data_IF_887527925899
#
_entry.id   IF_887527925899
#
_cell.length_a   1.000
_cell.length_b   1.000
_cell.length_c   1.000
_cell.angle_alpha   90.00
_cell.angle_beta   90.00
_cell.angle_gamma   90.00
#
_symmetry.space_group_name_H-M   'P 1'
#
loop_
_entity.id
_entity.type
_entity.pdbx_description
1 polymer ?
#
# COMPACT_ATOMS: atom_id res chain seq x y z
N UNK A 1 28.44 -14.34 23.95
CA UNK A 1 27.94 -15.19 22.55
C UNK A 1 26.86 -14.35 21.89
N UNK A 2 26.07 -13.98 22.74
CA UNK A 2 24.50 -13.70 21.81
C UNK A 2 24.62 -12.15 21.49
N UNK A 3 24.92 -11.23 22.14
CA UNK A 3 25.67 -10.20 21.12
C UNK A 3 26.85 -10.03 20.44
N UNK A 4 27.66 -10.87 20.47
CA UNK A 4 28.66 -11.53 19.30
C UNK A 4 27.83 -12.27 17.94
N UNK A 5 26.68 -12.81 18.34
CA UNK A 5 25.54 -13.63 17.31
C UNK A 5 24.76 -12.13 16.52
N UNK A 6 24.50 -11.66 17.65
CA UNK A 6 23.73 -10.09 16.89
C UNK A 6 24.71 -9.25 15.71
N UNK A 7 26.29 -8.68 16.43
CA UNK A 7 26.53 -8.24 15.88
C UNK A 7 27.21 -9.19 14.51
N UNK A 8 27.56 -10.30 13.97
CA UNK A 8 27.85 -10.74 13.21
C UNK A 8 26.19 -11.18 12.00
N UNK A 9 25.20 -10.81 12.76
CA UNK A 9 23.68 -10.50 11.96
C UNK A 9 23.74 -9.42 11.36
N UNK A 10 24.03 -8.58 11.66
CA UNK A 10 23.99 -6.92 11.62
C UNK A 10 24.93 -7.07 10.35
N UNK A 11 26.18 -7.46 10.34
CA UNK A 11 27.45 -7.67 9.46
C UNK A 11 26.87 -8.69 8.26
N UNK A 12 25.69 -9.43 8.24
CA UNK A 12 25.17 -10.05 7.54
C UNK A 12 26.13 -11.60 7.42
N UNK A 13 26.83 -11.79 8.30
CA UNK A 13 27.99 -12.87 8.54
C UNK A 13 27.02 -13.89 9.42
N UNK A 14 26.22 -14.91 8.26
CA UNK A 14 25.02 -15.31 8.97
C UNK A 14 25.65 -16.86 9.71
N UNK A 15 26.44 -17.55 9.07
CA UNK A 15 26.81 -18.57 9.50
C UNK A 15 28.25 -18.51 10.72
N UNK A 16 28.85 -17.22 10.87
CA UNK A 16 29.51 -16.95 12.35
C UNK A 16 28.72 -16.45 13.53
N UNK A 17 27.52 -16.10 13.13
CA UNK A 17 26.11 -15.83 13.60
C UNK A 17 25.52 -16.63 14.55
N UNK A 18 25.54 -17.91 13.62
CA UNK A 18 24.74 -19.32 13.93
C UNK A 18 25.65 -19.95 14.89
N UNK A 19 26.85 -19.59 14.70
CA UNK A 19 27.95 -20.57 15.73
C UNK A 19 28.21 -20.21 17.41
N UNK A 20 27.84 -18.76 16.99
CA UNK A 20 27.49 -17.78 18.18
C UNK A 20 26.18 -17.94 19.08
N UNK A 21 25.33 -17.93 18.31
CA UNK A 21 24.11 -18.60 19.17
C UNK A 21 24.11 -19.48 19.56
N UNK A 22 24.54 -20.77 18.90
CA UNK A 22 24.55 -22.19 19.37
C UNK A 22 25.20 -22.20 20.52
N UNK A 23 26.49 -21.58 20.77
CA UNK A 23 27.38 -21.17 21.99
C UNK A 23 26.81 -20.41 22.94
N UNK A 24 26.15 -19.83 22.83
CA UNK A 24 24.78 -19.40 23.64
C UNK A 24 23.32 -19.65 23.98
N UNK A 25 23.21 -20.55 23.13
CA UNK A 25 22.27 -21.99 23.52
C UNK A 25 22.69 -22.97 24.35
N UNK A 26 24.16 -23.64 24.62
CA UNK A 26 24.77 -24.70 24.94
C UNK A 26 24.80 -23.96 26.64
N UNK A 27 25.12 -22.76 26.66
CA UNK A 27 25.29 -21.62 27.80
C UNK A 27 24.14 -21.67 28.59
N UNK A 28 23.14 -21.20 28.01
CA UNK A 28 21.79 -20.76 28.50
C UNK A 28 20.53 -21.37 27.77
N UNK A 29 20.36 -22.81 28.04
CA UNK A 29 19.30 -23.55 26.99
C UNK A 29 17.52 -22.60 27.34
N UNK A 30 17.40 -21.95 28.15
CA UNK A 30 15.92 -21.80 28.74
C UNK A 30 16.29 -19.91 28.17
N UNK A 31 16.60 -19.49 27.46
CA UNK A 31 16.58 -18.06 27.39
C UNK A 31 16.19 -17.93 25.93
N UNK A 32 14.72 -17.32 26.02
CA UNK A 32 14.04 -17.53 24.68
C UNK A 32 14.49 -16.79 23.48
N UNK A 33 15.22 -15.62 24.21
CA UNK A 33 15.70 -14.44 23.27
C UNK A 33 16.65 -15.03 22.39
N UNK A 34 17.73 -15.91 22.71
CA UNK A 34 19.13 -16.27 22.06
C UNK A 34 18.07 -17.13 20.90
N UNK A 35 17.41 -17.82 20.81
CA UNK A 35 16.61 -18.49 19.85
C UNK A 35 15.75 -17.67 18.91
N UNK A 36 15.44 -16.78 19.50
CA UNK A 36 14.57 -15.66 18.51
C UNK A 36 15.39 -15.29 17.74
N UNK A 37 16.99 -14.55 18.47
CA UNK A 37 17.78 -13.57 17.87
C UNK A 37 18.64 -15.03 16.83
N UNK A 38 19.06 -16.43 16.77
CA UNK A 38 19.12 -17.38 15.70
C UNK A 38 18.25 -17.17 14.98
N UNK A 39 16.73 -17.22 15.18
CA UNK A 39 16.07 -17.62 14.14
C UNK A 39 16.15 -16.29 13.06
N UNK A 40 15.66 -14.96 13.77
CA UNK A 40 16.03 -13.77 12.51
C UNK A 40 17.41 -13.87 11.81
N UNK A 41 18.44 -14.67 12.39
CA UNK A 41 19.73 -14.51 11.38
C UNK A 41 19.44 -15.63 10.75
N UNK A 42 18.64 -16.72 10.87
CA UNK A 42 18.28 -17.80 9.93
C UNK A 42 17.03 -16.70 8.90
N UNK A 43 16.33 -16.61 9.47
CA UNK A 43 15.31 -16.17 8.27
C UNK A 43 16.12 -14.36 7.25
N UNK A 44 16.81 -14.24 7.65
CA UNK A 44 18.03 -13.02 7.30
C UNK A 44 18.98 -13.90 6.07
N UNK A 45 18.77 -14.87 6.42
CA UNK A 45 19.87 -16.14 5.68
C UNK A 45 18.94 -17.03 4.55
N UNK A 46 17.95 -16.34 4.45
CA UNK A 46 16.23 -17.02 3.70
C UNK A 46 16.33 -18.26 3.90
N UNK A 47 16.58 -19.08 5.29
CA UNK A 47 17.02 -20.24 5.57
C UNK A 47 15.23 -20.70 6.07
N UNK A 48 14.25 -20.23 5.99
CA UNK A 48 12.87 -19.73 6.74
C UNK A 48 12.28 -20.88 7.52
N UNK A 49 12.72 -22.29 6.79
CA UNK A 49 12.04 -23.19 7.90
C UNK A 49 12.48 -23.53 8.98
N UNK A 50 14.34 -23.46 8.98
CA UNK A 50 14.48 -23.65 10.14
C UNK A 50 14.01 -22.36 11.21
N UNK A 51 14.03 -21.10 10.65
CA UNK A 51 14.05 -20.08 11.46
C UNK A 51 12.66 -19.84 12.13
N UNK A 52 11.48 -20.59 11.66
CA UNK A 52 10.02 -21.11 11.91
C UNK A 52 10.56 -22.30 13.48
N UNK A 53 11.78 -23.00 13.35
CA UNK A 53 11.83 -24.08 14.07
C UNK A 53 12.08 -23.15 15.43
N UNK A 54 12.99 -22.05 15.00
CA UNK A 54 13.74 -21.41 16.72
C UNK A 54 12.68 -20.58 16.79
N UNK A 55 11.98 -20.00 16.40
CA UNK A 55 10.87 -19.42 16.83
C UNK A 55 9.91 -19.63 17.57
N UNK A 56 9.03 -21.08 17.62
CA UNK A 56 8.58 -22.04 17.58
C UNK A 56 9.15 -22.48 19.24
N UNK A 57 10.53 -22.62 19.18
CA UNK A 57 11.27 -23.26 20.40
C UNK A 57 11.24 -21.38 21.06
N UNK A 58 11.55 -20.35 20.93
CA UNK A 58 11.50 -19.56 21.46
C UNK A 58 10.23 -18.89 22.29
N UNK A 59 9.17 -19.54 21.67
CA UNK A 59 7.55 -19.64 22.25
C UNK A 59 7.62 -20.76 23.22
N UNK A 60 8.11 -21.94 23.05
CA UNK A 60 7.77 -22.95 23.65
C UNK A 60 8.20 -22.63 25.50
N UNK A 61 9.39 -21.76 25.32
CA UNK A 61 10.48 -21.19 26.20
C UNK A 61 9.93 -19.60 26.82
N UNK A 62 9.09 -19.17 26.25
CA UNK A 62 8.69 -17.79 27.17
C UNK A 62 6.99 -17.64 25.71
N UNK A 63 6.06 -18.21 26.86
CA UNK A 63 4.61 -18.04 25.73
C UNK A 63 4.31 -16.95 25.68
N UNK A 64 4.77 -15.73 26.60
CA UNK A 64 4.83 -14.21 26.08
C UNK A 64 5.32 -13.08 25.20
N UNK A 65 6.20 -14.12 24.87
CA UNK A 65 7.50 -13.45 23.73
C UNK A 65 7.10 -12.81 22.23
N UNK A 66 6.07 -11.74 22.57
CA UNK A 66 6.23 -10.99 21.54
C UNK A 66 6.88 -11.25 20.26
N UNK A 67 7.77 -11.05 20.27
CA UNK A 67 8.68 -10.65 19.33
C UNK A 67 8.70 -12.31 18.37
N UNK A 68 8.95 -13.23 19.22
CA UNK A 68 9.18 -14.62 18.44
C UNK A 68 7.68 -14.85 18.00
N UNK A 69 6.45 -14.82 18.29
CA UNK A 69 5.15 -14.78 18.11
C UNK A 69 5.25 -14.00 16.45
N UNK A 70 5.56 -12.14 16.70
CA UNK A 70 5.99 -11.55 15.54
C UNK A 70 6.50 -12.25 14.18
N UNK A 71 7.92 -12.41 14.65
CA UNK A 71 9.03 -12.95 13.39
C UNK A 71 8.28 -14.61 12.79
N UNK A 72 7.61 -14.97 13.48
CA UNK A 72 7.34 -16.42 13.26
C UNK A 72 5.38 -15.86 12.16
N UNK A 73 4.90 -15.16 12.87
CA UNK A 73 4.24 -14.62 11.93
C UNK A 73 4.38 -14.13 10.44
N UNK A 74 5.66 -13.08 10.41
CA UNK A 74 6.60 -12.53 9.12
C UNK A 74 7.09 -14.04 8.48
N UNK A 75 7.80 -14.79 8.89
CA UNK A 75 8.27 -16.21 8.49
C UNK A 75 6.64 -17.00 7.30
N UNK A 76 5.83 -17.24 8.24
CA UNK A 76 4.70 -17.67 7.58
C UNK A 76 3.93 -16.97 6.55
N UNK A 77 3.81 -15.51 6.76
CA UNK A 77 3.12 -14.43 5.50
C UNK A 77 4.54 -14.34 4.28
N UNK A 78 5.61 -14.67 4.78
CA UNK A 78 6.64 -15.28 3.65
C UNK A 78 6.59 -16.81 2.95
N UNK A 79 6.06 -17.19 4.24
CA UNK A 79 5.96 -18.71 3.06
C UNK A 79 4.25 -18.79 2.35
N UNK A 80 3.46 -17.65 2.23
CA UNK A 80 2.43 -17.41 1.97
C UNK A 80 1.17 -18.39 2.93
N UNK A 81 1.64 -18.42 3.92
CA UNK A 81 0.96 -19.56 5.56
C UNK A 81 -0.07 -18.61 5.96
N UNK A 82 -0.67 -17.83 5.43
CA UNK A 82 -2.06 -16.31 5.81
C UNK A 82 -2.66 -16.91 6.99
N UNK A 83 -3.30 -17.91 7.05
CA UNK A 83 -4.00 -18.48 8.22
C UNK A 83 -2.90 -18.55 9.15
N UNK A 84 -2.31 -19.01 9.29
CA UNK A 84 -1.47 -19.10 10.29
C UNK A 84 -0.45 -17.65 10.72
N UNK A 85 -0.11 -17.06 9.46
CA UNK A 85 0.46 -15.86 10.08
C UNK A 85 -0.68 -14.89 11.19
N UNK A 86 -1.85 -14.86 10.33
CA UNK A 86 -2.64 -14.25 11.17
C UNK A 86 -3.14 -14.92 12.52
N UNK A 87 -3.40 -16.42 12.76
CA UNK A 87 -3.31 -16.47 14.35
C UNK A 87 -1.69 -16.15 14.97
N UNK A 88 -0.97 -15.99 14.64
CA UNK A 88 0.56 -15.59 15.40
C UNK A 88 -0.28 -13.84 15.78
N UNK A 89 -0.49 -13.15 14.91
CA UNK A 89 -0.55 -11.52 15.08
C UNK A 89 -2.05 -11.92 16.01
N UNK A 90 -2.92 -12.04 15.56
CA UNK A 90 -3.64 -12.36 16.97
C UNK A 90 -3.43 -12.96 17.97
N UNK A 91 -2.41 -13.67 18.09
CA UNK A 91 -2.03 -14.01 19.69
C UNK A 91 -1.00 -12.71 20.05
N UNK A 92 -0.92 -12.01 19.61
CA UNK A 92 0.31 -11.01 19.87
C UNK A 92 -1.14 -9.69 20.25
N UNK A 93 -2.21 -10.15 19.95
CA UNK A 93 -3.44 -8.69 20.28
C UNK A 93 -4.16 -8.86 21.28
N UNK A 94 -3.60 -10.61 21.53
CA UNK A 94 -4.08 -11.13 23.01
C UNK A 94 -3.83 -10.33 23.97
N UNK A 95 -2.50 -10.67 23.90
CA UNK A 95 -1.02 -10.25 24.73
C UNK A 95 -1.15 -8.62 24.86
N UNK A 96 -1.07 -8.19 24.26
CA UNK A 96 -0.88 -6.47 23.39
C UNK A 96 -2.03 -5.99 22.79
N UNK A 97 -2.98 -5.39 22.80
CA UNK A 97 -4.25 -5.36 22.34
C UNK A 97 -3.96 -3.80 21.33
N UNK A 98 -2.85 -3.24 21.44
CA UNK A 98 -2.54 -1.75 20.68
C UNK A 98 -1.06 -2.18 19.93
N UNK A 99 -0.90 -3.43 19.81
CA UNK A 99 0.75 -4.15 18.89
C UNK A 99 0.42 -3.38 17.33
N UNK A 100 0.82 -2.49 16.72
CA UNK A 100 0.23 -1.50 15.69
C UNK A 100 0.68 -2.52 14.63
N UNK A 101 2.11 -3.34 14.52
CA UNK A 101 2.45 -3.72 13.45
C UNK A 101 1.49 -5.16 13.32
N UNK A 102 1.35 -5.42 14.17
CA UNK A 102 0.60 -7.29 14.25
C UNK A 102 -1.10 -6.82 13.54
N UNK A 103 -1.88 -5.62 13.98
CA UNK A 103 -2.82 -4.85 13.68
C UNK A 103 -2.34 -4.38 12.14
N UNK A 104 -1.38 -3.87 11.29
CA UNK A 104 -1.71 -3.33 10.19
C UNK A 104 -1.05 -4.83 9.53
N UNK A 105 -0.42 -5.80 9.99
CA UNK A 105 -0.22 -7.36 9.20
C UNK A 105 -1.26 -7.84 9.24
N UNK A 106 -2.18 -7.68 9.74
CA UNK A 106 -3.62 -8.42 9.84
C UNK A 106 -4.19 -7.87 8.55
N UNK A 107 -4.21 -6.45 8.59
CA UNK A 107 -5.48 -5.25 7.80
C UNK A 107 -4.90 -5.68 6.18
N UNK A 108 -3.55 -5.65 6.16
CA UNK A 108 -2.93 -5.60 5.09
C UNK A 108 -3.13 -7.09 4.58
N UNK A 109 -3.10 -8.14 5.26
CA UNK A 109 -3.52 -9.57 4.46
C UNK A 109 -4.95 -9.91 4.06
N UNK A 110 -5.74 -9.52 4.45
CA UNK A 110 -7.27 -8.79 4.60
C UNK A 110 -7.65 -8.56 3.21
N UNK A 111 -6.30 -7.67 2.50
CA UNK A 111 -6.56 -7.21 1.25
C UNK A 111 -6.90 -8.29 0.06
N UNK A 112 -5.84 -9.06 0.31
CA UNK A 112 -5.92 -10.56 -0.92
C UNK A 112 -6.37 -11.71 -0.27
N UNK A 113 -6.80 -12.31 1.11
CA UNK A 113 -7.14 -13.29 1.51
C UNK A 113 -8.08 -13.14 2.28
N UNK A 114 -9.09 -14.13 1.86
CA UNK A 114 -10.39 -14.37 2.97
C UNK A 114 -10.34 -14.98 3.60
N UNK A 115 -9.94 -14.61 5.07
CA UNK A 115 -10.46 -15.64 6.05
C UNK A 115 -11.75 -16.51 6.53
N UNK A 116 -11.59 -17.58 7.22
CA UNK A 116 -13.10 -18.38 7.83
C UNK A 116 -13.51 -17.47 8.43
N UNK A 117 -15.11 -17.42 8.40
CA UNK A 117 -15.64 -16.49 9.29
C UNK A 117 -16.16 -16.92 10.79
N UNK A 118 -15.51 -18.12 11.09
CA UNK A 118 -15.36 -18.78 12.62
C UNK A 118 -14.76 -17.30 12.96
N UNK A 119 -13.46 -17.09 12.16
CA UNK A 119 -12.27 -16.47 13.17
C UNK A 119 -13.15 -15.20 14.10
N UNK A 120 -12.50 -15.12 15.32
CA UNK A 120 -13.09 -14.32 16.47
C UNK A 120 -12.30 -12.89 16.61
N UNK A 121 -11.56 -12.97 16.09
CA UNK A 121 -10.69 -11.62 16.01
C UNK A 121 -11.42 -10.18 15.26
N UNK A 122 -11.73 -9.03 16.17
CA UNK A 122 -12.21 -8.29 16.11
C UNK A 122 -12.07 -7.59 14.78
N UNK A 123 -10.66 -7.58 14.00
CA UNK A 123 -10.16 -6.58 12.67
C UNK A 123 -11.09 -7.37 11.51
N UNK A 124 -11.23 -9.10 12.03
CA UNK A 124 -11.71 -10.46 10.61
C UNK A 124 -12.79 -9.46 10.87
N UNK A 125 -13.37 -9.59 11.70
CA UNK A 125 -15.34 -9.41 12.24
C UNK A 125 -15.50 -8.16 11.72
N UNK A 126 -14.82 -7.30 11.29
CA UNK A 126 -14.69 -5.99 11.34
C UNK A 126 -14.51 -5.83 9.51
N UNK A 127 -13.66 -6.27 8.76
CA UNK A 127 -13.45 -6.35 7.85
C UNK A 127 -14.55 -7.69 7.05
N UNK A 128 -15.14 -8.34 7.68
CA UNK A 128 -16.26 -9.22 7.01
C UNK A 128 -17.57 -8.48 7.03
N UNK A 129 -17.69 -7.89 8.22
CA UNK A 129 -18.99 -6.99 8.52
C UNK A 129 -19.63 -5.81 6.85
N UNK A 130 -17.95 -5.34 6.68
CA UNK A 130 -17.91 -4.22 5.53
C UNK A 130 -17.58 -5.08 4.34
N UNK A 131 -17.33 -5.88 4.22
CA UNK A 131 -17.94 -6.73 2.93
C UNK A 131 -19.29 -6.93 2.72
N UNK A 132 -20.09 -7.46 4.07
CA UNK A 132 -21.44 -7.38 3.57
C UNK A 132 -22.21 -6.18 3.40
N UNK A 133 -21.60 -4.94 3.88
CA UNK A 133 -22.48 -4.04 3.43
C UNK A 133 -21.94 -3.25 2.47
N UNK A 134 -20.78 -3.46 2.07
CA UNK A 134 -20.53 -2.99 0.35
C UNK A 134 -21.18 -3.86 -0.64
N UNK A 135 -21.63 -5.35 -0.60
CA UNK A 135 -22.27 -6.29 -0.93
C UNK A 135 -23.65 -5.65 -1.44
N UNK A 136 -24.10 -4.73 -0.98
CA UNK A 136 -25.80 -4.20 -0.27
C UNK A 136 -25.88 -2.65 -1.46
N UNK A 137 -24.09 -2.14 -1.49
CA UNK A 137 -24.13 -0.72 -1.87
C UNK A 137 -23.99 -0.59 -3.11
N UNK A 138 -24.36 0.09 -4.11
CA UNK A 138 -23.55 -0.17 -5.44
C UNK A 138 -23.94 1.69 -5.85
N UNK A 139 -22.53 2.27 -6.25
CA UNK A 139 -22.74 3.45 -6.70
C UNK A 139 -22.74 3.88 -7.80
N UNK A 140 -23.68 4.22 -8.56
CA UNK A 140 -24.08 4.64 -9.98
C UNK A 140 -24.54 6.40 -9.95
N UNK A 141 -25.09 6.37 -11.13
CA UNK A 141 -25.37 7.65 -11.89
C UNK A 141 -26.15 8.53 -10.87
N UNK A 142 -27.31 7.45 -10.33
CA UNK A 142 -28.75 7.93 -9.52
C UNK A 142 -27.93 7.83 -8.04
N UNK A 143 -26.75 7.48 -7.71
CA UNK A 143 -26.87 7.98 -6.03
C UNK A 143 -26.40 9.52 -5.48
N UNK A 144 -26.85 9.14 -4.80
CA UNK A 144 -27.14 10.44 -4.04
C UNK A 144 -25.65 10.99 -3.24
N UNK A 145 -25.52 11.89 -3.28
CA UNK A 145 -24.23 12.32 -2.18
C UNK A 145 -24.03 11.68 -0.82
N UNK A 146 -25.56 11.84 -0.22
CA UNK A 146 -26.06 11.20 1.06
C UNK A 146 -25.86 9.92 1.02
N UNK A 147 -26.23 9.45 0.35
CA UNK A 147 -25.80 7.87 -0.33
C UNK A 147 -24.40 7.06 0.06
N UNK A 148 -23.68 8.06 0.19
CA UNK A 148 -22.06 8.16 0.05
C UNK A 148 -21.91 8.09 1.17
N UNK A 149 -22.45 9.25 1.90
CA UNK A 149 -22.33 9.73 3.10
C UNK A 149 -22.79 8.64 4.27
N UNK A 150 -23.92 7.94 4.32
CA UNK A 150 -24.19 7.38 4.82
C UNK A 150 -23.81 5.98 5.10
N UNK A 151 -23.50 5.49 4.02
CA UNK A 151 -22.62 4.15 3.61
C UNK A 151 -20.81 4.64 3.97
N UNK A 152 -20.20 5.17 4.32
CA UNK A 152 -18.77 5.56 4.52
C UNK A 152 -19.56 5.83 6.32
N UNK A 153 -20.07 6.10 6.66
CA UNK A 153 -20.66 6.52 8.24
C UNK A 153 -20.49 5.29 8.63
N UNK A 154 -21.74 4.39 8.21
CA UNK A 154 -21.91 3.24 8.70
C UNK A 154 -20.43 2.22 8.65
N UNK A 155 -19.98 2.22 7.95
CA UNK A 155 -18.11 1.48 7.72
C UNK A 155 -17.49 2.02 8.50
N UNK A 156 -17.35 3.39 9.19
CA UNK A 156 -16.38 3.84 9.67
C UNK A 156 -16.82 3.10 11.63
N UNK A 157 -18.56 3.08 11.52
CA UNK A 157 -18.91 2.79 13.01
C UNK A 157 -18.95 0.94 12.76
N UNK A 158 -18.46 0.12 11.99
CA UNK A 158 -18.45 -1.13 12.30
C UNK A 158 -16.86 -0.73 12.84
N UNK A 159 -16.07 -0.18 12.34
CA UNK A 159 -14.26 0.12 12.53
C UNK A 159 -14.71 0.07 14.07
N UNK A 160 -15.23 1.09 14.36
CA UNK A 160 -15.11 1.78 15.70
C UNK A 160 -15.64 1.05 16.95
N UNK A 161 -16.56 -0.11 16.35
CA UNK A 161 -17.19 -1.16 17.62
C UNK A 161 -16.34 -2.11 17.80
N UNK A 162 -15.11 -2.46 16.77
CA UNK A 162 -14.59 -3.78 16.99
C UNK A 162 -12.89 -2.95 17.79
N UNK A 163 -12.72 -1.68 17.34
CA UNK A 163 -11.47 -1.07 17.58
C UNK A 163 -11.24 -0.02 17.14
N UNK A 164 -11.96 1.05 18.44
CA UNK A 164 -11.30 2.80 18.39
C UNK A 164 -10.08 3.40 17.56
N UNK A 165 -8.86 2.39 17.77
CA UNK A 165 -7.53 3.42 17.38
C UNK A 165 -7.02 2.43 16.61
N UNK A 166 -7.61 2.24 15.69
CA UNK A 166 -7.30 1.41 14.56
C UNK A 166 -7.00 2.67 13.20
N UNK A 167 -5.50 2.63 12.83
CA UNK A 167 -5.10 3.60 11.77
C UNK A 167 -4.07 2.81 10.64
N UNK A 168 -3.91 3.48 9.71
CA UNK A 168 -3.05 2.88 9.02
C UNK A 168 -2.04 4.39 8.58
N UNK A 169 -0.89 3.54 8.09
CA UNK A 169 -0.05 5.20 7.29
C UNK A 169 -0.35 4.85 5.37
N UNK A 170 -1.53 4.01 5.16
CA UNK A 170 -1.32 3.74 3.88
C UNK A 170 -2.08 5.01 3.47
N UNK A 171 -2.08 5.82 2.11
CA UNK A 171 -2.58 6.77 1.62
C UNK A 171 -3.24 6.27 0.10
N UNK A 172 -2.73 5.02 -0.51
CA UNK A 172 -3.27 4.64 -1.60
C UNK A 172 -4.37 3.28 -1.87
N UNK A 173 -5.48 2.92 -2.61
CA UNK A 173 -5.74 1.69 -2.65
C UNK A 173 -6.02 1.72 -3.73
N UNK A 174 -5.34 0.15 -4.13
CA UNK A 174 -5.14 -0.92 -5.06
C UNK A 174 -6.23 -1.62 -5.53
N UNK A 175 -6.45 -1.86 -6.86
CA UNK A 175 -7.53 -2.87 -7.23
C UNK A 175 -7.09 -3.92 -8.43
N UNK A 176 -7.16 -4.49 -8.35
CA UNK A 176 -6.20 -6.00 -9.66
C UNK A 176 -4.91 -5.56 -9.86
N UNK A 177 -4.33 -5.67 -8.29
CA UNK A 177 -3.05 -5.54 -7.93
C UNK A 177 -2.15 -7.16 -8.31
N UNK A 178 -2.83 -7.71 -9.24
CA UNK A 178 -2.12 -8.85 -9.29
C UNK A 178 -0.28 -9.89 -10.25
N UNK A 179 0.10 -8.46 -10.50
CA UNK A 179 1.39 -8.17 -11.48
C UNK A 179 2.49 -7.07 -10.14
N UNK A 180 3.33 -7.84 -10.15
CA UNK A 180 4.17 -7.03 -9.33
C UNK A 180 5.23 -6.39 -10.70
N UNK A 181 5.14 -4.80 -10.95
CA UNK A 181 5.16 -3.86 -11.47
C UNK A 181 7.17 -3.53 -11.45
N UNK A 182 7.63 -4.22 -10.56
CA UNK A 182 8.89 -4.12 -10.24
C UNK A 182 9.21 -2.57 -9.62
N UNK A 183 8.29 -2.21 -9.25
CA UNK A 183 8.53 -0.50 -8.89
C UNK A 183 9.11 -0.39 -7.67
N UNK A 184 9.47 -1.57 -6.57
CA UNK A 184 10.70 -0.88 -5.22
C UNK A 184 11.94 -1.48 -6.63
N UNK A 185 11.99 -1.99 -6.66
CA UNK A 185 13.43 -2.35 -7.90
C UNK A 185 13.69 -1.36 -8.62
N UNK A 186 12.68 -0.29 -9.55
CA UNK A 186 12.72 0.39 -10.42
C UNK A 186 13.39 2.01 -9.33
N UNK A 187 12.73 2.04 -8.39
CA UNK A 187 13.14 3.14 -7.72
C UNK A 187 14.45 2.94 -6.82
N UNK A 188 15.25 1.71 -6.59
CA UNK A 188 16.27 1.48 -6.10
C UNK A 188 17.19 1.99 -7.28
N UNK A 189 17.02 1.08 -7.84
CA UNK A 189 17.88 1.26 -9.57
C UNK A 189 18.21 3.08 -9.59
N UNK A 190 16.83 3.71 -9.71
CA UNK A 190 16.76 5.13 -10.03
C UNK A 190 17.73 6.23 -8.99
N UNK A 191 17.57 5.66 -8.18
CA UNK A 191 17.66 6.27 -6.51
C UNK A 191 19.28 6.35 -6.18
N UNK A 192 19.97 5.42 -6.58
CA UNK A 192 21.46 4.61 -7.06
C UNK A 192 21.81 5.18 -8.16
N UNK A 193 21.68 5.43 -9.06
CA UNK A 193 22.08 5.37 -10.14
C UNK A 193 21.27 6.70 -11.26
N UNK A 194 20.52 7.06 -10.63
CA UNK A 194 20.17 8.60 -11.46
C UNK A 194 19.83 7.90 -12.91
N UNK A 195 19.41 6.71 -12.90
CA UNK A 195 18.82 6.08 -14.83
C UNK A 195 16.96 5.44 -14.29
N UNK A 196 16.72 5.69 -15.72
CA UNK A 196 15.17 4.95 -15.60
C UNK A 196 15.60 3.36 -16.35
N UNK A 197 15.11 2.86 -15.34
CA UNK A 197 14.88 1.72 -15.89
C UNK A 197 14.53 0.82 -17.11
N UNK A 198 14.70 -0.04 -17.69
CA UNK A 198 14.45 -0.41 -19.14
C UNK A 198 12.90 -0.62 -19.03
N UNK A 199 12.20 -1.61 -17.99
CA UNK A 199 11.18 -1.76 -18.14
C UNK A 199 10.21 -0.51 -17.76
N UNK A 200 10.32 0.49 -17.32
CA UNK A 200 9.88 1.97 -17.08
C UNK A 200 9.42 2.45 -18.57
N UNK A 201 10.45 2.41 -20.10
CA UNK A 201 9.90 2.68 -21.08
C UNK A 201 8.40 2.64 -21.61
N UNK A 202 8.16 1.27 -21.14
CA UNK A 202 7.07 0.61 -21.87
C UNK A 202 5.84 0.51 -20.59
N UNK A 203 5.90 1.50 -19.40
CA UNK A 203 5.33 1.40 -18.57
C UNK A 203 4.31 2.62 -19.04
N UNK A 204 3.10 2.46 -19.06
CA UNK A 204 2.11 3.69 -19.87
C UNK A 204 0.70 3.75 -18.69
N UNK A 205 0.62 5.15 -18.27
CA UNK A 205 -1.06 5.21 -16.86
C UNK A 205 -1.44 5.85 -17.81
N UNK A 206 -3.01 5.50 -17.10
CA UNK A 206 -3.85 6.70 -17.75
C UNK A 206 -3.93 7.40 -16.34
N UNK A 207 -3.80 8.64 -16.55
CA UNK A 207 -3.70 9.19 -14.85
C UNK A 207 -5.45 10.29 -15.26
N UNK A 208 -6.17 9.98 -13.70
CA UNK A 208 -7.36 10.98 -13.62
C UNK A 208 -7.21 11.78 -12.50
N UNK A 209 -7.61 13.25 -12.86
CA UNK A 209 -7.28 13.95 -11.72
C UNK A 209 -8.51 14.40 -11.06
N UNK A 210 -8.97 13.78 -10.52
CA UNK A 210 -10.43 14.36 -8.98
C UNK A 210 -10.05 15.95 -8.75
N UNK A 211 -10.90 16.63 -8.78
CA UNK A 211 -10.64 18.25 -8.33
C UNK A 211 -11.11 18.21 -6.95
N UNK A 212 -11.48 17.52 -5.78
CA UNK A 212 -11.90 17.02 -4.93
C UNK A 212 -11.80 15.44 -4.44
N UNK A 213 -12.02 15.54 -2.82
CA UNK A 213 -11.64 14.34 -2.03
C UNK A 213 -13.29 13.50 -2.58
N UNK A 214 -13.83 14.43 -2.78
CA UNK A 214 -15.62 13.82 -3.01
C UNK A 214 -15.27 13.07 -4.27
N UNK A 215 -14.49 13.64 -5.57
CA UNK A 215 -14.51 13.06 -6.56
C UNK A 215 -13.40 11.72 -6.53
N UNK A 216 -12.75 11.65 -5.49
CA UNK A 216 -11.91 11.00 -5.53
C UNK A 216 -12.50 9.50 -4.38
N UNK A 217 -13.82 9.80 -4.18
CA UNK A 217 -14.24 8.61 -3.19
C UNK A 217 -15.30 8.17 -4.57
N UNK A 218 -16.14 9.03 -5.12
CA UNK A 218 -16.35 8.11 -6.83
C UNK A 218 -15.40 7.83 -7.05
N UNK A 219 -14.06 8.21 -7.67
CA UNK A 219 -13.37 7.16 -8.44
C UNK A 219 -13.04 5.80 -7.83
N UNK A 220 -12.86 5.50 -6.34
CA UNK A 220 -12.46 4.42 -6.11
C UNK A 220 -13.32 3.31 -6.37
N UNK A 221 -15.23 3.94 -6.25
CA UNK A 221 -16.35 3.22 -6.03
C UNK A 221 -16.48 2.45 -8.23
N UNK A 222 -16.39 3.50 -9.02
CA UNK A 222 -16.41 3.58 -10.24
C UNK A 222 -14.60 2.30 -10.67
N UNK A 223 -14.23 2.26 -9.85
CA UNK A 223 -12.62 1.20 -10.15
C UNK A 223 -12.61 0.12 -9.55
N UNK A 224 -13.33 0.51 -8.07
CA UNK A 224 -13.95 -1.34 -7.60
C UNK A 224 -15.00 -1.73 -8.73
N UNK A 225 -15.60 -1.30 -9.62
CA UNK A 225 -16.96 -2.14 -10.07
C UNK A 225 -16.39 -2.29 -11.58
N UNK A 226 -15.38 -0.97 -12.31
CA UNK A 226 -15.20 -1.18 -13.68
C UNK A 226 -14.40 -2.38 -14.14
N UNK A 227 -15.07 -3.10 -14.95
CA UNK A 227 -14.31 -4.37 -15.86
C UNK A 227 -13.76 -3.81 -17.23
N UNK A 228 -12.19 -3.92 -17.25
CA UNK A 228 -11.19 -3.73 -18.35
C UNK A 228 -10.78 -4.93 -19.33
N UNK A 229 -10.64 -4.67 -20.30
CA UNK A 229 -10.15 -5.87 -20.99
C UNK A 229 -9.46 -7.00 -20.54
N UNK A 230 -8.37 -6.36 -20.00
CA UNK A 230 -7.27 -7.34 -19.67
C UNK A 230 -6.82 -7.34 -18.26
N UNK A 231 -8.44 -6.50 -17.15
CA UNK A 231 -7.94 -6.48 -15.52
C UNK A 231 -6.99 -5.58 -15.26
N UNK A 232 -6.87 -4.70 -16.03
CA UNK A 232 -5.56 -4.01 -15.42
C UNK A 232 -5.74 -3.46 -14.17
N UNK A 233 -4.17 -3.41 -13.75
CA UNK A 233 -3.89 -2.49 -12.45
C UNK A 233 -4.64 -1.26 -12.25
N UNK A 234 -5.63 -0.84 -11.22
CA UNK A 234 -5.37 0.68 -10.39
C UNK A 234 -5.43 1.27 -9.26
N UNK A 235 -5.77 2.29 -8.92
CA UNK A 235 -5.70 3.16 -7.53
C UNK A 235 -5.59 4.19 -7.75
N UNK A 236 -6.34 4.72 -6.65
CA UNK A 236 -6.82 5.59 -6.21
C UNK A 236 -5.57 6.37 -4.82
N UNK A 237 -5.20 7.57 -5.15
CA UNK A 237 -4.46 8.26 -3.76
C UNK A 237 -4.40 9.64 -3.66
N UNK A 238 -3.89 10.51 -2.65
CA UNK A 238 -3.89 11.58 -2.47
C UNK A 238 -2.14 11.65 -2.49
N UNK A 239 -1.90 12.64 -3.20
CA UNK A 239 -0.50 13.03 -3.43
C UNK A 239 0.40 13.74 -2.70
N UNK A 240 0.89 12.57 -1.82
CA UNK A 240 1.92 13.98 -0.29
C UNK A 240 3.05 14.54 -1.02
N UNK A 241 3.83 14.09 -2.12
CA UNK A 241 4.50 14.90 -2.62
C UNK A 241 4.48 16.10 -2.86
N UNK A 242 5.75 17.08 -2.33
CA UNK A 242 5.41 18.47 -2.61
C UNK A 242 5.82 18.38 -3.88
N UNK A 243 6.54 18.49 -4.76
CA UNK A 243 6.99 18.52 -5.94
C UNK A 243 6.22 17.79 -7.25
N UNK A 244 5.59 17.04 -6.81
CA UNK A 244 4.95 16.23 -7.83
C UNK A 244 3.29 17.10 -7.65
N UNK A 245 3.15 17.69 -9.27
CA UNK A 245 1.47 18.55 -8.90
C UNK A 245 0.44 17.42 -9.47
N UNK A 246 -1.01 17.79 -8.73
CA UNK A 246 -1.83 17.38 -8.72
C UNK A 246 -1.86 17.11 -7.58
N UNK A 247 -3.30 16.74 -6.82
CA UNK A 247 -3.56 16.70 -5.30
C UNK A 247 -4.30 15.27 -5.47
N UNK A 248 -5.43 15.14 -6.13
CA UNK A 248 -5.96 13.65 -5.95
C UNK A 248 -5.80 13.18 -7.39
N UNK A 249 -5.64 11.71 -7.22
CA UNK A 249 -5.33 10.72 -8.50
C UNK A 249 -5.76 9.66 -8.74
N UNK A 250 -6.35 8.99 -9.95
CA UNK A 250 -6.73 7.77 -10.33
C UNK A 250 -5.77 8.25 -11.77
N UNK A 251 -5.04 6.55 -11.22
CA UNK A 251 -4.34 5.59 -12.53
C UNK A 251 -4.51 4.14 -12.62
N UNK A 252 -4.85 4.15 -13.82
CA UNK A 252 -4.45 2.39 -14.68
C UNK A 252 -3.61 2.13 -15.42
N UNK A 253 -2.92 1.33 -15.15
CA UNK A 253 -1.91 0.66 -15.85
C UNK A 253 -1.89 0.06 -17.10
N UNK A 254 -0.94 0.92 -18.13
CA UNK A 254 -0.80 0.18 -19.34
C UNK A 254 0.15 -0.24 -19.92
N UNK A 255 0.19 -1.08 -20.69
CA UNK A 255 1.76 -1.90 -21.30
C UNK A 255 1.95 -0.88 -22.74
N UNK A 256 1.11 -0.19 -23.27
CA UNK A 256 1.69 0.71 -24.48
C UNK A 256 0.44 1.74 -24.57
N UNK A 257 0.83 2.62 -25.51
CA UNK A 257 -0.01 3.96 -25.56
C UNK A 257 -1.31 3.73 -26.41
N UNK A 258 -1.51 2.60 -26.96
CA UNK A 258 -2.59 2.28 -27.97
C UNK A 258 -3.67 1.28 -26.65
N UNK A 259 -3.03 0.65 -26.07
CA UNK A 259 -3.92 -0.05 -24.94
C UNK A 259 -4.51 0.97 -24.31
N UNK A 260 -3.80 1.98 -23.66
CA UNK A 260 -4.60 3.32 -23.04
C UNK A 260 -5.15 4.11 -23.90
N UNK A 261 -5.07 4.20 -24.76
CA UNK A 261 -6.56 4.56 -25.97
C UNK A 261 -7.37 4.27 -25.78
N UNK A 262 -7.19 2.70 -26.12
CA UNK A 262 -8.76 1.82 -25.76
C UNK A 262 -9.33 2.14 -24.77
N UNK A 263 -8.86 1.64 -23.44
CA UNK A 263 -9.27 2.04 -22.26
C UNK A 263 -9.61 3.30 -22.09
N UNK A 264 -8.85 4.81 -22.79
CA UNK A 264 -9.72 5.85 -22.60
C UNK A 264 -10.94 6.02 -23.15
N UNK A 265 -11.76 5.38 -24.29
CA UNK A 265 -12.77 4.74 -25.32
C UNK A 265 -13.50 4.78 -24.32
N UNK A 266 -13.53 3.51 -22.89
CA UNK A 266 -13.94 3.16 -22.36
C UNK A 266 -14.29 3.85 -21.12
N UNK A 267 -13.56 4.51 -20.41
CA UNK A 267 -13.79 4.91 -19.19
C UNK A 267 -14.37 6.31 -19.23
N UNK A 268 -14.02 7.65 -20.15
CA UNK A 268 -14.53 8.12 -20.04
C UNK A 268 -15.85 8.94 -20.28
N UNK A 269 -16.59 8.06 -20.81
CA UNK A 269 -17.84 8.22 -20.92
C UNK A 269 -18.80 7.96 -18.92
N UNK A 270 -17.60 6.99 -18.83
CA UNK A 270 -18.71 6.93 -17.06
C UNK A 270 -17.80 7.82 -15.94
N UNK A 271 -16.42 8.47 -16.43
CA UNK A 271 -15.86 9.38 -15.72
C UNK A 271 -16.79 10.62 -15.64
N UNK A 272 -16.74 10.95 -17.06
CA UNK A 272 -17.30 12.76 -17.27
C UNK A 272 -18.84 12.43 -16.84
N UNK A 273 -19.19 11.45 -16.29
CA UNK A 273 -20.70 11.54 -15.80
C UNK A 273 -21.14 11.41 -14.56
N UNK A 274 -19.54 10.98 -13.66
CA UNK A 274 -19.71 11.24 -11.96
C UNK A 274 -18.91 11.69 -11.21
N UNK A 275 -17.91 12.48 -12.68
CA UNK A 275 -17.07 13.86 -11.95
C UNK A 275 -16.49 14.50 -13.30
N UNK A 276 -15.85 16.14 -12.46
CA UNK A 276 -15.44 16.57 -13.41
C UNK A 276 -13.54 16.41 -13.81
N UNK A 277 -13.24 15.20 -13.49
CA UNK A 277 -11.92 14.47 -13.18
C UNK A 277 -11.54 14.67 -14.76
N UNK A 278 -10.03 15.15 -14.95
CA UNK A 278 -9.38 15.41 -16.29
C UNK A 278 -8.63 14.09 -16.51
N UNK A 279 -8.49 13.51 -17.55
CA UNK A 279 -8.22 12.31 -17.72
C UNK A 279 -6.88 12.64 -18.45
N UNK A 280 -5.83 11.90 -18.49
CA UNK A 280 -4.35 12.15 -19.25
C UNK A 280 -3.75 10.85 -19.76
N UNK A 281 -2.89 10.34 -20.78
CA UNK A 281 -2.27 9.71 -20.96
C UNK A 281 -0.80 9.78 -20.06
N UNK A 282 0.06 9.05 -19.26
CA UNK A 282 1.45 9.31 -19.06
C UNK A 282 2.19 8.02 -19.01
N UNK A 283 3.58 8.61 -19.39
CA UNK A 283 4.88 7.43 -19.46
C UNK A 283 5.28 7.30 -18.08
N UNK A 284 5.80 6.30 -17.50
CA UNK A 284 6.53 6.03 -16.20
C UNK A 284 5.83 6.80 -15.29
N UNK A 285 7.36 7.25 -13.86
CA UNK A 285 6.80 7.66 -12.80
C UNK A 285 6.99 9.12 -13.19
N UNK A 286 6.60 10.52 -12.20
CA UNK A 286 6.79 11.48 -12.17
C UNK A 286 8.06 12.00 -11.58
N UNK A 287 8.80 11.48 -10.71
CA UNK A 287 10.31 11.30 -10.62
C UNK A 287 11.25 11.38 -11.40
N UNK A 288 10.94 10.24 -12.38
CA UNK A 288 11.97 10.42 -13.90
C UNK A 288 12.03 11.17 -14.58
N UNK A 289 10.90 12.27 -14.98
CA UNK A 289 10.32 13.60 -15.32
C UNK A 289 11.47 14.50 -14.76
N UNK A 290 11.29 14.73 -13.46
CA UNK A 290 12.56 15.62 -12.78
C UNK A 290 13.66 15.82 -13.41
N UNK A 291 14.27 14.12 -14.04
CA UNK A 291 15.86 14.30 -14.03
C UNK A 291 16.04 14.40 -15.51
N UNK A 292 14.99 13.61 -16.36
CA UNK A 292 14.95 13.39 -17.74
C UNK A 292 13.08 13.92 -18.04
N UNK A 293 12.86 15.18 -18.50
CA UNK A 293 11.89 15.91 -18.69
C UNK A 293 11.19 15.42 -20.03
N UNK A 294 11.73 15.19 -20.83
CA UNK A 294 11.33 14.70 -22.20
C UNK A 294 11.00 12.93 -21.76
N UNK A 295 11.27 12.30 -20.98
CA UNK A 295 10.82 10.68 -21.07
C UNK A 295 9.29 11.01 -20.53
N UNK A 296 8.56 12.06 -20.36
CA UNK A 296 7.45 12.37 -20.21
C UNK A 296 6.38 12.60 -21.38
N UNK A 297 6.99 13.32 -22.63
CA UNK A 297 6.51 13.84 -23.51
C UNK A 297 5.80 12.91 -24.29
N UNK A 298 4.79 12.33 -24.43
CA UNK A 298 3.73 11.20 -25.20
C UNK A 298 3.65 12.48 -26.49
N UNK A 299 4.30 12.65 -27.35
CA UNK A 299 4.65 13.30 -28.50
C UNK A 299 3.07 12.75 -29.99
N UNK A 300 2.76 13.85 -30.38
CA UNK A 300 1.44 13.26 -30.90
C UNK A 300 2.53 12.40 -32.41
N UNK A 301 3.27 12.64 -32.53
CA UNK A 301 3.99 12.27 -33.98
C UNK A 301 4.92 11.36 -33.82
N UNK A 302 4.73 10.33 -32.65
CA UNK A 302 5.49 9.31 -31.99
C UNK A 302 7.29 9.37 -32.56
N UNK A 303 8.02 10.33 -33.01
CA UNK A 303 8.97 10.03 -33.48
C UNK A 303 9.97 10.40 -32.58
N UNK A 304 10.04 10.99 -31.60
CA UNK A 304 10.80 11.52 -30.33
C UNK A 304 10.77 10.81 -29.04
N UNK A 305 10.29 9.91 -28.73
CA UNK A 305 10.02 9.23 -27.38
C UNK A 305 11.91 8.85 -27.21
N UNK A 306 12.09 9.27 -25.60
CA UNK A 306 13.36 9.58 -25.07
C UNK A 306 13.89 7.65 -25.30
N UNK A 307 14.86 7.23 -25.94
CA UNK A 307 14.81 5.97 -25.91
C UNK A 307 15.72 5.30 -24.52
N UNK A 308 15.52 3.64 -23.93
CA UNK A 308 16.95 3.08 -23.07
C UNK A 308 18.17 3.60 -23.75
N UNK A 309 19.23 3.51 -23.04
CA UNK A 309 20.44 3.76 -23.33
C UNK A 309 20.77 2.26 -22.93
N UNK A 310 21.67 1.28 -23.89
CA UNK A 310 22.30 -0.30 -23.71
C UNK A 310 23.26 0.10 -22.21
N UNK A 311 23.65 0.87 -22.23
CA UNK A 311 24.76 1.22 -21.36
C UNK A 311 24.35 1.02 -19.69
N UNK A 312 22.99 1.55 -19.93
CA UNK A 312 22.50 1.28 -18.32
C UNK A 312 22.69 0.00 -17.76
N UNK A 313 22.11 -1.06 -18.56
CA UNK A 313 21.79 -2.50 -18.20
C UNK A 313 22.62 -3.01 -17.17
N UNK A 314 23.90 -3.13 -17.39
CA UNK A 314 25.03 -3.28 -16.29
C UNK A 314 24.92 -2.97 -15.11
N UNK A 315 24.32 -1.44 -15.01
CA UNK A 315 24.28 -0.83 -13.42
C UNK A 315 22.80 -1.01 -12.94
N UNK A 316 21.59 -1.85 -14.09
CA UNK A 316 20.42 -2.54 -13.23
C UNK A 316 21.08 -4.41 -12.51
N UNK A 317 21.63 -5.12 -13.38
CA UNK A 317 22.07 -5.82 -12.38
C UNK A 317 23.08 -5.94 -11.62
N UNK A 318 23.77 -4.86 -11.46
CA UNK A 318 24.05 -4.69 -9.75
C UNK A 318 23.08 -4.75 -8.57
N UNK A 319 21.89 -4.08 -8.99
CA UNK A 319 20.72 -4.16 -8.42
C UNK A 319 20.16 -5.48 -8.08
N UNK A 320 19.98 -6.19 -9.01
CA UNK A 320 19.48 -7.74 -9.64
C UNK A 320 20.03 -8.33 -8.38
N UNK A 321 21.61 -8.56 -8.91
CA UNK A 321 21.99 -9.38 -7.52
C UNK A 321 22.07 -9.33 -6.34
N UNK A 322 21.55 -8.26 -5.88
CA UNK A 322 21.19 -8.09 -4.32
C UNK A 322 19.94 -9.12 -3.82
N UNK A 323 20.71 -10.08 -3.66
CA UNK A 323 19.95 -10.98 -2.82
C UNK A 323 18.60 -10.52 -1.94
N UNK A 324 17.48 -10.29 -2.07
CA UNK A 324 15.91 -9.75 -1.27
C UNK A 324 14.98 -10.33 -1.05
N UNK A 325 14.75 -10.70 -0.15
CA UNK A 325 13.24 -11.10 0.28
C UNK A 325 12.49 -10.31 -0.34
N UNK A 326 11.75 -11.62 -2.09
CA UNK A 326 10.75 -10.69 -2.04
C UNK A 326 9.34 -11.52 -2.11
N UNK A 327 8.36 -10.63 -1.72
CA UNK A 327 6.90 -11.07 -1.59
C UNK A 327 6.26 -10.91 -2.44
N UNK A 328 5.69 -12.50 -2.88
CA UNK A 328 4.82 -12.28 -4.18
C UNK A 328 3.77 -11.19 -3.76
N UNK A 329 3.26 -10.51 -5.33
CA UNK A 329 2.12 -9.19 -5.26
C UNK A 329 1.01 -10.73 -5.51
N UNK A 330 -0.07 -10.27 -4.58
CA UNK A 330 -1.47 -10.73 -4.57
C UNK A 330 -2.39 -9.87 -4.94
N UNK A 331 -3.65 -10.35 -5.89
CA UNK A 331 -4.79 -9.84 -6.35
C UNK A 331 -5.75 -9.59 -5.24
N UNK A 332 -5.56 -7.84 -4.83
CA UNK A 332 -6.35 -7.71 -4.30
C UNK A 332 -7.90 -7.75 -4.43
N UNK A 333 -8.51 -7.56 -3.19
CA UNK A 333 -10.07 -8.29 -3.16
C UNK A 333 -10.94 -7.40 -3.28
N UNK A 334 -12.24 -7.49 -4.31
CA UNK A 334 -12.79 -6.87 -4.37
C UNK A 334 -14.05 -6.31 -3.07
N UNK A 335 -14.69 -5.28 -3.41
CA UNK A 335 -15.56 -4.34 -2.38
C UNK A 335 -14.91 -3.66 -1.40
N UNK A 336 -15.36 -3.43 -0.13
CA UNK A 336 -14.52 -2.73 0.79
C UNK A 336 -13.97 -3.46 2.01
N UNK A 337 -13.10 -3.43 1.89
CA UNK A 337 -11.68 -3.87 3.26
C UNK A 337 -11.82 -3.15 4.58
N UNK A 338 -11.45 -3.43 5.49
CA UNK A 338 -11.31 -2.18 6.79
C UNK A 338 -9.52 -1.25 6.13
N UNK A 339 -8.76 -1.80 5.32
CA UNK A 339 -7.51 -1.10 5.11
C UNK A 339 -7.97 0.72 4.14
N UNK A 340 -8.85 0.07 3.15
CA UNK A 340 -10.15 0.92 2.68
C UNK A 340 -10.43 1.96 2.79
N UNK A 341 -11.38 1.59 4.43
CA UNK A 341 -12.03 2.60 5.28
C UNK A 341 -10.79 3.25 5.49
N UNK A 342 -10.02 2.70 6.55
CA UNK A 342 -8.84 3.21 7.08
C UNK A 342 -8.04 4.42 5.82
N UNK A 343 -8.01 4.18 4.91
CA UNK A 343 -7.24 4.94 3.77
C UNK A 343 -8.04 5.81 3.33
N UNK A 344 -9.49 5.83 3.10
CA UNK A 344 -10.38 6.74 3.05
C UNK A 344 -10.42 8.02 4.36
N UNK A 345 -10.14 7.53 5.35
CA UNK A 345 -10.04 8.36 6.97
C UNK A 345 -8.36 9.65 6.19
N UNK A 346 -7.91 9.01 5.56
CA UNK A 346 -6.48 9.48 5.91
C UNK A 346 -7.07 10.44 4.73
N UNK A 347 -7.36 9.85 3.38
CA UNK A 347 -8.26 11.21 2.63
C UNK A 347 -8.75 12.10 2.83
N UNK A 348 -9.86 11.98 3.84
CA UNK A 348 -10.57 13.20 4.59
C UNK A 348 -9.76 14.04 5.01
N UNK A 349 -8.84 13.74 6.39
CA UNK A 349 -7.72 14.17 7.09
C UNK A 349 -7.00 15.12 5.90
N UNK A 350 -6.47 14.22 4.85
CA UNK A 350 -5.49 15.08 3.73
C UNK A 350 -6.63 16.21 3.28
N UNK A 351 -7.72 16.09 2.74
CA UNK A 351 -8.87 16.86 2.25
C UNK A 351 -8.97 18.20 3.66
N UNK A 352 -8.87 18.03 4.37
CA UNK A 352 -9.36 19.27 5.70
C UNK A 352 -8.39 20.32 5.86
N UNK A 353 -7.13 19.38 5.93
CA UNK A 353 -5.53 20.26 6.12
C UNK A 353 -5.30 21.37 4.73
N UNK A 354 -5.89 20.82 3.44
CA UNK A 354 -5.67 21.44 2.50
C UNK A 354 -6.87 22.16 2.23
N UNK A 355 -7.64 22.10 3.33
CA UNK A 355 -8.81 23.51 2.73
C UNK A 355 -9.96 22.57 1.81
N UNK A 356 -10.08 21.49 1.70
CA UNK A 356 -10.64 20.75 0.55
C UNK A 356 -12.33 20.83 1.42
N UNK A 357 -13.30 21.93 1.44
CA UNK A 357 -14.49 21.76 2.01
C UNK A 357 -15.28 20.41 1.62
N UNK A 358 -15.46 19.87 0.57
CA UNK A 358 -15.80 18.71 0.28
C UNK A 358 -16.00 17.72 0.82
N UNK A 359 -15.11 17.49 2.10
CA UNK A 359 -14.92 15.99 3.06
C UNK A 359 -16.17 16.22 3.30
N UNK A 360 -16.77 17.53 4.31
CA UNK A 360 -18.02 17.64 4.94
C UNK A 360 -18.94 17.16 4.35
N UNK A 361 -19.43 16.63 2.81
CA UNK A 361 -20.23 16.26 2.30
C UNK A 361 -20.08 14.45 2.58
N UNK A 362 -19.14 14.30 3.19
CA UNK A 362 -18.83 12.43 3.16
C UNK A 362 -18.96 12.54 4.72
N UNK A 363 -17.71 12.79 5.67
CA UNK A 363 -18.14 12.87 6.67
C UNK A 363 -17.74 14.07 7.41
N UNK A 364 -18.57 14.44 8.33
CA UNK A 364 -18.62 15.49 9.25
C UNK A 364 -17.68 15.21 10.62
N UNK A 365 -17.13 14.03 11.36
CA UNK A 365 -16.30 13.69 12.08
C UNK A 365 -15.69 12.78 11.69
N UNK A 366 -14.52 13.74 11.63
CA UNK A 366 -13.26 13.02 10.97
C UNK A 366 -12.08 12.67 12.36
N UNK A 367 -11.78 11.66 12.08
CA UNK A 367 -10.61 10.96 12.61
C UNK A 367 -9.30 11.67 12.60
N UNK A 368 -8.93 12.26 13.64
CA UNK A 368 -7.28 12.98 12.91
C UNK A 368 -6.50 11.79 13.20
N UNK A 369 -5.50 11.97 11.86
CA UNK A 369 -4.30 11.13 11.33
C UNK A 369 -3.79 11.97 11.30
N UNK A 370 -2.59 11.70 12.77
CA UNK A 370 -0.99 12.10 12.87
C UNK A 370 -0.30 12.07 11.92
N UNK A 371 -0.17 11.09 10.87
CA UNK A 371 0.38 10.46 9.97
C UNK A 371 0.31 11.73 8.62
N UNK A 372 -0.85 12.63 8.55
CA UNK A 372 -1.28 13.22 7.55
C UNK A 372 -0.59 14.32 7.66
N UNK A 373 -0.78 14.70 9.23
CA UNK A 373 -0.31 16.43 9.67
C UNK A 373 0.81 16.26 9.66
N UNK A 374 1.87 15.26 10.35
CA UNK A 374 3.00 15.13 10.06
C UNK A 374 3.66 15.42 8.94
N UNK A 375 3.11 14.96 7.90
CA UNK A 375 3.57 14.30 6.40
C UNK A 375 3.95 16.13 5.49
N UNK A 376 2.67 16.34 6.05
CA UNK A 376 1.91 17.80 5.46
C UNK A 376 2.40 19.38 6.05
N UNK A 377 3.11 18.84 7.05
CA UNK A 377 3.62 20.03 7.64
C UNK A 377 4.25 20.77 7.31
N UNK A 378 5.82 20.36 6.69
CA UNK A 378 6.38 21.00 5.44
C UNK A 378 6.05 21.47 4.29
N UNK A 379 4.84 21.29 3.95
CA UNK A 379 4.11 21.46 2.90
C UNK A 379 2.73 22.18 2.75
N UNK A 380 1.84 22.26 3.44
CA UNK A 380 0.71 22.74 3.50
C UNK A 380 0.56 23.53 2.55
N UNK A 381 1.26 24.92 2.42
CA UNK A 381 0.77 26.32 2.06
C UNK A 381 0.63 25.91 0.56
N UNK A 382 2.08 24.92 0.31
CA UNK A 382 2.24 24.37 -1.51
C UNK A 382 1.14 24.21 -1.54
N UNK A 383 0.50 22.89 -1.09
CA UNK A 383 -0.79 22.16 -0.92
C UNK A 383 -2.12 22.76 -1.34
N UNK A 384 -1.99 23.58 -0.47
CA UNK A 384 -3.26 24.80 0.09
C UNK A 384 -3.66 25.55 -1.25
N UNK A 385 -2.42 26.02 -1.86
CA UNK A 385 -2.08 27.04 -3.01
C UNK A 385 -2.27 26.23 -4.16
N UNK A 386 -2.04 25.21 -4.27
CA UNK A 386 -1.85 24.14 -5.27
C UNK A 386 -3.54 23.67 -5.36
N UNK A 387 -4.66 23.95 -4.82
CA UNK A 387 -5.52 23.43 -4.70
C UNK A 387 -6.54 24.51 -5.30
N UNK A 388 -6.33 25.65 -4.17
CA UNK A 388 -6.81 26.63 -4.54
C UNK A 388 -6.98 27.28 -5.93
N UNK A 389 -5.68 26.92 -6.60
CA UNK A 389 -5.96 27.22 -8.32
C UNK A 389 -6.41 26.22 -9.04
N UNK A 390 -6.62 24.64 -8.83
CA UNK A 390 -7.24 23.70 -9.36
C UNK A 390 -8.34 24.50 -9.16
N UNK A 391 -9.07 24.73 -8.17
CA UNK A 391 -10.50 24.92 -8.08
C UNK A 391 -11.14 26.56 -9.16
N UNK A 392 -9.90 27.54 -8.70
CA UNK A 392 -10.12 28.96 -9.80
C UNK A 392 -10.28 28.52 -11.44
N UNK A 393 -9.43 27.57 -11.85
CA UNK A 393 -9.32 26.83 -13.24
C UNK A 393 -10.51 25.90 -13.53
N UNK A 394 -10.74 25.18 -13.12
CA UNK A 394 -12.10 24.12 -12.74
C UNK A 394 -13.98 24.86 -12.79
N UNK A 395 -13.45 26.04 -11.87
CA UNK A 395 -14.87 27.18 -12.15
C UNK A 395 -16.07 26.03 -10.98
N UNK A 396 -15.20 25.43 -10.24
CA UNK A 396 -16.04 24.56 -9.55
C UNK A 396 -16.68 25.53 -8.11
N UNK A 397 -17.48 25.55 -7.97
CA UNK A 397 -18.45 26.21 -7.11
C UNK A 397 -18.60 25.08 -5.62
N UNK A 398 -17.51 25.48 -4.48
CA UNK A 398 -17.43 25.00 -3.47
C UNK A 398 -18.97 24.99 -2.39
#
# INVERSE_FOLDING_TARGET
YNNLGNTFTQLKKFEEAEVNYNKAIELKPDHAEIYNNLGVALDNALKIDKSIDYFKKAIQINPKYINAFYNLGNAYLYLEKYDEAIKKYSQILELNPNHTRAQQNIIDILNFHTVDNKNTNSIIVANNNLKKIKSNFTFNHSSKITDLSNFFENSNKIIQRHNKDLTTINTQIYRLNSIDLGCDRHFRVFNKFKLIPKFCFSCFKIQIEPTSVLELFKLFFIFDELKLPKNNIRKCFVELRPDIPGTYKGLIYCSSTGEANEIIKIITPIINKLTDSRIKIKRGCSEFSKLFPEFEEINKDKINFMKYKNEWEEKEKIIDATKIKNFKVRDTLGGLSISDVLIMNNWLNYAKEINDLTYKNIDKKIFKSTFISEKLSNQLDIRKKNFLDLIKKTKINL
#
